data_IF_517112551375
#
_entry.id   IF_517112551375
#
_cell.length_a   1.000
_cell.length_b   1.000
_cell.length_c   1.000
_cell.angle_alpha   90.00
_cell.angle_beta   90.00
_cell.angle_gamma   90.00
#
_symmetry.space_group_name_H-M   'P 1'
#
loop_
_entity.id
_entity.type
_entity.pdbx_description
1 polymer ?
#
# COMPACT_ATOMS: atom_id res chain seq x y z
N UNK A 1 6.70 -11.70 -21.28
CA UNK A 1 7.33 -11.11 -19.70
C UNK A 1 7.61 -12.84 -19.31
N UNK A 2 7.05 -14.02 -18.76
CA UNK A 2 7.07 -14.94 -18.20
C UNK A 2 8.11 -16.02 -18.93
N UNK A 3 8.34 -16.11 -20.15
CA UNK A 3 8.90 -16.69 -21.38
C UNK A 3 10.72 -15.98 -20.85
N UNK A 4 10.84 -14.55 -20.95
CA UNK A 4 11.96 -14.02 -21.20
C UNK A 4 12.05 -14.12 -19.62
N UNK A 5 11.86 -14.24 -18.07
CA UNK A 5 12.72 -14.51 -17.18
C UNK A 5 12.16 -15.73 -16.88
N UNK A 6 11.71 -16.61 -16.76
CA UNK A 6 11.35 -17.82 -16.34
C UNK A 6 11.72 -19.22 -17.28
N UNK A 7 11.86 -18.81 -18.74
CA UNK A 7 12.49 -19.41 -19.45
C UNK A 7 13.76 -19.15 -20.04
N UNK A 8 13.64 -18.08 -20.65
CA UNK A 8 15.36 -17.47 -21.33
C UNK A 8 16.34 -17.01 -20.09
N UNK A 9 15.33 -16.72 -19.03
CA UNK A 9 16.19 -15.34 -17.67
C UNK A 9 17.25 -14.89 -18.48
N UNK A 10 16.88 -14.00 -19.31
CA UNK A 10 17.14 -13.03 -20.27
C UNK A 10 17.46 -11.87 -19.15
N UNK A 11 16.61 -11.64 -18.11
CA UNK A 11 16.56 -10.37 -17.03
C UNK A 11 15.80 -11.15 -16.03
N UNK A 12 15.48 -10.06 -14.99
CA UNK A 12 15.55 -10.39 -13.84
C UNK A 12 15.69 -11.65 -12.71
N UNK A 13 16.98 -11.36 -12.75
CA UNK A 13 17.54 -12.91 -11.93
C UNK A 13 17.44 -12.74 -10.71
N UNK A 14 17.39 -11.13 -10.02
CA UNK A 14 17.25 -11.18 -8.58
C UNK A 14 15.46 -11.04 -8.14
N UNK A 15 15.15 -12.13 -7.63
CA UNK A 15 14.07 -12.43 -7.00
C UNK A 15 13.31 -13.71 -7.63
N UNK A 16 13.97 -14.21 -8.51
CA UNK A 16 13.64 -15.64 -9.12
C UNK A 16 13.15 -16.60 -7.85
N UNK A 17 12.19 -17.43 -7.89
CA UNK A 17 11.36 -17.40 -9.37
C UNK A 17 9.98 -16.50 -9.64
N UNK A 18 10.05 -15.76 -10.19
CA UNK A 18 8.75 -14.74 -10.47
C UNK A 18 7.78 -15.94 -11.23
N UNK A 19 6.66 -15.33 -10.22
CA UNK A 19 5.25 -15.79 -10.96
C UNK A 19 4.40 -14.65 -11.77
N UNK A 20 3.82 -14.83 -12.51
CA UNK A 20 3.24 -14.27 -13.76
C UNK A 20 1.63 -15.04 -13.47
N UNK A 21 0.58 -14.41 -12.60
CA UNK A 21 -0.37 -15.06 -12.66
C UNK A 21 -1.49 -14.23 -13.59
N UNK A 22 -2.98 -14.99 -13.70
CA UNK A 22 -4.03 -14.33 -14.15
C UNK A 22 -4.28 -13.31 -13.26
N UNK A 23 -4.17 -13.12 -12.14
CA UNK A 23 -4.09 -12.41 -10.70
C UNK A 23 -4.14 -11.00 -11.44
N UNK A 24 -2.10 -11.05 -12.01
CA UNK A 24 -1.47 -9.28 -12.16
C UNK A 24 -2.16 -8.96 -13.70
N UNK A 25 -3.09 -10.08 -14.32
CA UNK A 25 -4.06 -9.67 -15.69
C UNK A 25 -5.13 -8.97 -14.99
N UNK A 26 -5.74 -9.39 -14.31
CA UNK A 26 -6.93 -8.80 -13.86
C UNK A 26 -7.34 -7.60 -12.21
N UNK A 27 -5.58 -7.36 -12.04
CA UNK A 27 -5.63 -6.17 -10.97
C UNK A 27 -5.22 -5.07 -12.35
N UNK A 28 -4.49 -5.55 -13.45
CA UNK A 28 -4.31 -4.64 -14.29
C UNK A 28 -5.65 -4.05 -15.14
N UNK A 29 -6.65 -5.00 -15.24
CA UNK A 29 -8.32 -4.94 -15.93
C UNK A 29 -8.98 -3.75 -14.79
N UNK A 30 -8.89 -4.03 -13.03
CA UNK A 30 -9.43 -2.95 -12.60
C UNK A 30 -8.74 -1.47 -12.47
N UNK A 31 -7.49 -1.50 -12.67
CA UNK A 31 -6.93 -0.40 -12.61
C UNK A 31 -7.09 0.51 -13.82
N UNK A 32 -7.43 -0.09 -14.68
CA UNK A 32 -7.68 0.47 -16.45
C UNK A 32 -8.82 1.09 -16.17
N UNK A 33 -10.38 0.32 -15.34
CA UNK A 33 -11.47 0.74 -15.34
C UNK A 33 -11.50 2.19 -14.92
N UNK A 34 -10.77 2.13 -13.31
CA UNK A 34 -11.05 3.67 -12.64
C UNK A 34 -10.02 4.24 -13.01
N UNK A 35 -9.56 4.06 -14.22
CA UNK A 35 -7.89 5.34 -14.78
C UNK A 35 -9.11 6.21 -15.76
N UNK A 36 -8.72 7.65 -15.67
CA UNK A 36 -9.11 8.58 -16.77
C UNK A 36 -8.69 8.90 -18.39
N UNK A 37 -9.56 8.54 -19.12
CA UNK A 37 -9.25 8.36 -20.53
C UNK A 37 -8.36 8.33 -21.15
N UNK A 38 -7.13 9.24 -21.09
CA UNK A 38 -5.82 9.46 -21.73
C UNK A 38 -5.07 8.49 -21.29
N UNK A 39 -4.73 8.20 -19.68
CA UNK A 39 -3.63 6.99 -19.02
C UNK A 39 -4.02 5.90 -19.35
N UNK A 40 -5.02 5.25 -19.23
CA UNK A 40 -5.70 3.82 -19.40
C UNK A 40 -4.95 2.79 -20.24
N UNK A 41 -4.04 2.75 -21.08
CA UNK A 41 -3.68 2.11 -21.20
C UNK A 41 -2.23 1.83 -21.01
N UNK A 42 -1.47 2.59 -19.90
CA UNK A 42 -0.23 1.95 -19.28
C UNK A 42 -0.14 2.60 -17.73
N UNK A 43 -1.63 2.69 -17.18
CA UNK A 43 -1.60 3.23 -15.77
C UNK A 43 -1.48 1.69 -14.94
N UNK A 44 -1.63 0.60 -15.47
CA UNK A 44 -1.01 -0.42 -14.14
C UNK A 44 0.28 -0.94 -14.55
N UNK A 45 1.01 -0.58 -15.53
CA UNK A 45 2.03 -0.84 -15.86
C UNK A 45 3.39 -0.63 -14.61
N UNK A 46 3.38 0.49 -14.42
CA UNK A 46 4.24 1.14 -13.07
C UNK A 46 4.32 -0.39 -11.79
N UNK A 47 2.72 0.22 -11.65
CA UNK A 47 2.83 -0.53 -10.34
C UNK A 47 2.66 -2.07 -10.05
N UNK A 48 1.76 -2.95 -11.16
CA UNK A 48 1.94 -4.53 -11.35
C UNK A 48 3.21 -4.89 -11.90
N UNK A 49 4.06 -4.14 -12.93
CA UNK A 49 4.93 -5.05 -13.23
C UNK A 49 6.36 -4.10 -12.82
N UNK A 50 6.32 -2.58 -13.23
CA UNK A 50 8.04 -2.05 -13.03
C UNK A 50 8.38 -2.37 -11.71
N UNK A 51 7.57 -1.71 -10.66
CA UNK A 51 8.01 -1.48 -9.22
C UNK A 51 8.30 -2.75 -8.66
N UNK A 52 7.99 -3.99 -9.30
CA UNK A 52 8.28 -5.38 -8.61
C UNK A 52 9.68 -5.55 -8.84
N UNK A 53 10.06 -5.21 -9.99
CA UNK A 53 11.72 -5.17 -10.19
C UNK A 53 12.37 -4.73 -9.82
N UNK A 54 13.55 -5.71 -9.16
CA UNK A 54 14.65 -5.09 -8.23
C UNK A 54 15.21 -4.25 -8.68
N UNK A 55 15.72 -4.79 -9.93
CA UNK A 55 17.02 -3.57 -10.43
C UNK A 55 16.36 -2.65 -11.51
N UNK A 56 17.40 -1.47 -11.72
CA UNK A 56 16.96 -0.55 -12.78
C UNK A 56 17.39 -1.11 -13.84
N UNK A 57 17.73 -1.83 -14.40
CA UNK A 57 18.25 -2.32 -15.71
C UNK A 57 16.64 -3.58 -16.04
N UNK A 58 16.36 -4.18 -15.17
CA UNK A 58 15.39 -5.25 -15.43
C UNK A 58 14.04 -4.44 -15.43
N UNK A 59 14.23 -2.95 -14.92
CA UNK A 59 12.73 -2.10 -14.99
C UNK A 59 12.88 -1.56 -16.52
N UNK A 60 14.18 -1.43 -17.59
CA UNK A 60 14.27 -1.10 -18.47
C UNK A 60 13.60 -2.09 -19.29
N UNK A 61 14.00 -3.18 -19.43
CA UNK A 61 13.69 -4.41 -19.94
C UNK A 61 12.27 -4.42 -20.10
N UNK A 62 11.41 -4.72 -18.84
CA UNK A 62 9.66 -4.58 -18.97
C UNK A 62 9.26 -3.35 -19.79
N UNK A 63 10.09 -2.24 -19.42
CA UNK A 63 9.36 -1.22 -20.70
C UNK A 63 9.52 -1.65 -22.11
N UNK A 64 10.31 -2.11 -22.56
CA UNK A 64 11.16 -2.47 -23.84
C UNK A 64 10.41 -3.28 -24.33
N UNK A 65 9.88 -4.69 -23.43
CA UNK A 65 8.92 -5.97 -23.89
C UNK A 65 7.42 -5.18 -23.95
N UNK A 66 7.28 -3.91 -23.10
CA UNK A 66 6.27 -3.11 -23.03
C UNK A 66 6.05 -2.60 -24.60
N UNK A 67 6.88 -1.60 -24.80
CA UNK A 67 6.93 -0.89 -25.93
C UNK A 67 6.58 -2.61 -27.86
N UNK A 68 7.42 -3.05 -27.44
CA UNK A 68 7.40 -4.43 -28.40
C UNK A 68 6.05 -4.99 -28.48
N UNK A 69 5.04 -4.79 -27.70
CA UNK A 69 4.01 -5.62 -27.49
C UNK A 69 3.00 -4.82 -27.67
N UNK A 70 2.69 -3.75 -27.20
CA UNK A 70 1.62 -2.40 -27.02
C UNK A 70 2.06 -1.79 -28.03
N UNK A 71 3.03 -1.51 -29.10
CA UNK A 71 3.61 -0.56 -29.84
C UNK A 71 3.18 0.86 -29.17
N UNK A 72 3.09 1.10 -27.91
CA UNK A 72 3.20 2.71 -27.43
C UNK A 72 4.23 2.53 -26.54
N UNK A 73 4.69 3.92 -25.97
CA UNK A 73 5.50 4.44 -25.22
C UNK A 73 4.69 4.70 -24.13
N UNK A 74 5.09 4.05 -22.99
CA UNK A 74 4.35 4.47 -21.73
C UNK A 74 5.26 5.57 -20.67
N UNK A 75 4.29 6.63 -20.35
CA UNK A 75 4.94 7.84 -19.69
C UNK A 75 4.42 7.19 -18.07
N UNK A 76 5.78 7.21 -17.26
CA UNK A 76 5.74 6.80 -15.64
C UNK A 76 5.96 7.72 -14.94
N UNK A 77 4.90 8.41 -14.00
CA UNK A 77 5.23 9.75 -13.56
C UNK A 77 6.50 9.64 -12.07
N UNK A 78 7.65 9.97 -12.35
CA UNK A 78 8.88 9.79 -11.07
C UNK A 78 8.34 10.45 -9.89
N UNK A 79 7.13 11.46 -9.97
CA UNK A 79 6.81 12.18 -8.65
C UNK A 79 5.35 11.86 -8.91
N UNK A 80 4.35 11.17 -8.50
CA UNK A 80 2.94 11.53 -7.93
C UNK A 80 2.60 12.77 -7.16
N UNK A 81 1.65 13.64 -7.32
CA UNK A 81 1.25 14.37 -6.93
C UNK A 81 0.49 13.84 -5.55
N UNK A 82 1.04 14.54 -4.24
CA UNK A 82 -0.01 14.57 -3.30
C UNK A 82 -0.42 15.73 -2.33
N UNK A 83 -1.56 15.21 -2.69
CA UNK A 83 -3.22 15.98 -1.93
C UNK A 83 -3.76 15.72 -0.98
N UNK A 84 -3.93 16.49 0.44
CA UNK A 84 -4.19 16.18 1.39
C UNK A 84 -6.10 16.95 1.26
N UNK A 85 -7.03 16.55 1.21
CA UNK A 85 -8.07 17.30 1.43
C UNK A 85 -8.73 16.92 3.16
N UNK A 86 -9.86 17.66 3.06
CA UNK A 86 -10.71 17.11 4.42
C UNK A 86 -11.20 16.06 4.51
N UNK A 87 -11.91 15.91 3.12
CA UNK A 87 -12.42 14.43 3.39
C UNK A 87 -11.94 12.85 2.26
N UNK A 88 -10.47 13.46 1.65
CA UNK A 88 -9.83 12.52 0.96
C UNK A 88 -8.31 12.86 0.73
N UNK A 89 -7.44 11.74 0.66
CA UNK A 89 -6.00 11.93 0.30
C UNK A 89 -6.00 11.32 -1.17
N UNK A 90 -5.53 12.23 -1.81
CA UNK A 90 -5.05 11.97 -3.41
C UNK A 90 -3.91 11.97 -3.29
N UNK A 91 -3.43 10.70 -4.14
CA UNK A 91 -2.00 10.45 -4.64
C UNK A 91 -1.73 10.18 -5.60
N UNK A 92 -0.92 10.94 -7.16
CA UNK A 92 -0.84 10.29 -8.45
C UNK A 92 -2.67 10.33 -8.68
N UNK A 93 -2.86 9.05 -9.16
CA UNK A 93 -4.56 9.14 -9.79
C UNK A 93 -4.93 8.26 -8.84
N UNK A 94 -4.82 7.90 -7.68
CA UNK A 94 -5.48 7.35 -6.76
C UNK A 94 -5.98 8.29 -5.91
N UNK A 95 -7.45 8.51 -5.33
CA UNK A 95 -8.37 9.05 -4.21
C UNK A 95 -8.25 7.88 -3.10
N UNK A 96 -7.98 8.27 -1.70
CA UNK A 96 -8.47 7.31 -0.52
C UNK A 96 -9.40 8.38 0.66
N UNK A 97 -10.31 8.08 0.93
CA UNK A 97 -11.75 8.57 1.90
C UNK A 97 -10.80 8.17 3.49
N UNK A 98 -11.06 9.57 3.84
CA UNK A 98 -10.21 10.00 5.03
C UNK A 98 -11.11 9.48 6.52
N UNK A 99 -10.51 8.92 7.28
CA UNK A 99 -11.37 8.95 8.66
C UNK A 99 -11.40 10.15 9.56
N UNK A 100 -12.01 10.98 9.60
CA UNK A 100 -11.99 12.39 9.82
C UNK A 100 -12.13 12.05 11.73
N UNK A 101 -13.26 11.39 12.15
CA UNK A 101 -13.49 10.82 13.35
C UNK A 101 -12.84 10.76 14.44
N UNK A 102 -11.33 9.81 13.89
CA UNK A 102 -10.64 9.43 14.69
C UNK A 102 -9.10 10.64 14.57
N UNK A 103 -9.06 11.30 15.48
CA UNK A 103 -8.05 12.01 15.54
C UNK A 103 -6.80 10.99 16.39
N UNK A 104 -6.10 10.66 15.15
CA UNK A 104 -4.71 10.40 15.34
C UNK A 104 -3.68 10.91 16.11
N UNK A 105 -3.74 10.64 17.35
CA UNK A 105 -2.85 11.06 18.34
C UNK A 105 -1.61 10.26 18.17
N UNK A 106 -1.22 10.99 16.55
CA UNK A 106 0.15 10.97 16.35
C UNK A 106 0.94 11.75 16.73
N UNK A 107 1.64 11.48 17.60
CA UNK A 107 2.73 11.78 18.25
C UNK A 107 3.33 12.96 17.26
N UNK A 108 3.14 14.26 16.89
CA UNK A 108 3.85 14.98 16.30
C UNK A 108 5.40 15.05 15.75
N UNK A 109 5.21 13.91 15.02
CA UNK A 109 6.47 13.91 14.20
C UNK A 109 6.47 14.21 12.77
N UNK A 110 6.58 15.22 12.37
CA UNK A 110 6.58 15.70 10.99
C UNK A 110 6.64 14.67 10.45
N UNK A 111 5.91 14.32 9.72
CA UNK A 111 6.02 12.97 8.63
C UNK A 111 6.27 13.61 7.18
N UNK A 112 7.90 13.88 6.92
CA UNK A 112 8.30 15.23 5.73
C UNK A 112 7.53 13.75 4.54
N UNK A 113 6.95 13.90 3.48
CA UNK A 113 6.91 13.33 2.52
C UNK A 113 8.09 13.67 1.61
N UNK A 114 8.90 13.00 1.17
CA UNK A 114 9.70 12.66 0.33
C UNK A 114 9.60 12.73 -1.13
N UNK A 115 10.05 12.97 -1.87
CA UNK A 115 9.35 12.73 -3.64
C UNK A 115 9.61 11.30 -3.76
N UNK A 116 10.83 10.77 -3.42
CA UNK A 116 11.37 8.92 -3.59
C UNK A 116 10.20 8.45 -3.08
N UNK A 117 9.53 8.54 -2.04
CA UNK A 117 8.56 7.98 -1.47
C UNK A 117 6.94 7.69 -2.07
N UNK A 118 6.76 8.85 -2.62
CA UNK A 118 5.87 9.26 -3.35
C UNK A 118 5.61 8.02 -4.74
N UNK A 119 6.37 7.36 -5.27
CA UNK A 119 5.72 6.48 -6.29
C UNK A 119 5.46 4.89 -5.37
N UNK A 120 6.01 4.67 -4.28
CA UNK A 120 5.50 3.33 -3.32
C UNK A 120 4.49 4.08 -2.63
N UNK A 121 3.98 5.12 -2.24
CA UNK A 121 2.81 5.56 -1.31
C UNK A 121 1.65 5.39 -2.45
N UNK A 122 1.59 5.72 -3.97
CA UNK A 122 0.82 5.79 -4.44
C UNK A 122 0.74 4.21 -5.18
N UNK A 123 1.43 3.19 -5.10
CA UNK A 123 1.19 1.90 -5.03
C UNK A 123 0.53 1.43 -3.76
N UNK A 124 1.02 1.36 -2.56
CA UNK A 124 0.89 1.48 -1.28
C UNK A 124 -0.83 2.05 -1.01
N UNK A 125 -1.45 3.27 -1.57
CA UNK A 125 -2.53 3.83 -1.46
C UNK A 125 -3.38 3.18 -2.20
N UNK A 126 -3.10 2.42 -3.60
CA UNK A 126 -4.01 1.95 -4.85
C UNK A 126 -4.17 0.57 -3.75
N UNK A 127 -3.96 -0.18 -3.58
CA UNK A 127 -3.72 -1.67 -2.85
C UNK A 127 -4.75 -1.36 -1.64
N UNK A 128 -4.80 -0.12 -0.72
CA UNK A 128 -5.50 0.00 -0.07
C UNK A 128 -7.06 0.40 -0.40
N UNK A 129 -7.09 1.16 -1.83
CA UNK A 129 -8.52 1.31 -2.73
C UNK A 129 -9.14 0.78 -2.91
N UNK A 130 -8.02 -0.60 -3.32
CA UNK A 130 -8.67 -2.12 -4.10
C UNK A 130 -9.01 -3.24 -3.16
N UNK A 131 -8.30 -2.93 -1.93
CA UNK A 131 -8.95 -3.46 -0.96
C UNK A 131 -7.67 -5.03 -0.91
N UNK A 132 -6.54 -4.46 -1.95
CA UNK A 132 -5.36 -5.76 -2.03
C UNK A 132 -4.24 -5.56 -0.86
N UNK A 133 -3.83 -7.29 -0.60
CA UNK A 133 -2.73 -7.32 0.49
C UNK A 133 -1.67 -6.59 -0.28
N UNK A 134 -1.14 -5.71 0.42
CA UNK A 134 0.52 -4.98 -0.13
C UNK A 134 1.71 -5.54 0.43
N UNK A 135 2.74 -6.03 -0.22
CA UNK A 135 3.64 -6.55 0.55
C UNK A 135 4.89 -5.62 0.29
N UNK A 136 5.38 -4.66 0.96
CA UNK A 136 6.55 -3.68 0.69
C UNK A 136 8.04 -4.36 0.88
N UNK A 137 8.90 -4.85 -0.14
CA UNK A 137 9.99 -5.35 -0.36
C UNK A 137 11.11 -4.69 -0.66
N UNK A 138 12.26 -4.38 0.15
CA UNK A 138 13.62 -3.64 0.08
C UNK A 138 14.61 -4.00 1.04
N UNK A 139 15.80 -3.08 1.20
CA UNK A 139 16.86 -3.36 1.98
C UNK A 139 15.94 -2.53 3.43
N UNK A 140 16.92 -3.26 4.45
CA UNK A 140 16.72 -2.46 5.72
C UNK A 140 16.59 -0.83 5.62
N UNK A 141 16.16 -0.36 6.83
CA UNK A 141 16.36 1.27 6.47
C UNK A 141 15.80 1.84 5.33
N UNK A 142 15.20 1.24 4.92
CA UNK A 142 14.21 2.01 3.34
C UNK A 142 12.98 3.20 3.19
N UNK A 143 12.79 2.94 5.15
CA UNK A 143 11.44 3.71 5.31
C UNK A 143 10.26 3.12 5.16
N UNK A 144 10.28 1.55 4.81
CA UNK A 144 8.71 0.89 4.14
C UNK A 144 7.96 0.96 5.87
N UNK A 145 8.33 1.17 7.19
CA UNK A 145 7.78 0.99 8.05
C UNK A 145 7.16 2.37 8.29
N UNK A 146 7.65 3.53 7.80
CA UNK A 146 7.74 4.99 7.87
C UNK A 146 6.47 5.28 6.58
N UNK A 147 7.05 4.53 5.75
CA UNK A 147 4.99 5.02 4.55
C UNK A 147 4.26 4.34 5.17
N UNK A 148 4.26 3.48 5.62
CA UNK A 148 3.05 2.76 6.38
C UNK A 148 2.37 3.63 7.16
N UNK A 149 2.95 4.14 8.40
CA UNK A 149 2.53 4.52 9.25
C UNK A 149 2.13 6.05 8.92
N UNK A 150 3.09 6.96 7.56
CA UNK A 150 2.53 8.17 7.02
C UNK A 150 1.14 7.68 6.50
N UNK A 151 1.05 6.44 5.53
CA UNK A 151 -0.32 6.26 4.73
C UNK A 151 -1.52 6.34 5.95
N UNK A 152 -1.02 5.64 6.91
CA UNK A 152 -2.86 5.81 8.26
C UNK A 152 -2.47 7.00 8.82
N UNK A 153 -1.52 7.86 9.16
CA UNK A 153 -1.75 8.96 9.72
C UNK A 153 -2.77 10.01 8.46
N UNK A 154 -2.19 9.84 7.05
CA UNK A 154 -2.91 10.95 6.29
C UNK A 154 -4.11 10.14 6.04
N UNK A 155 -4.67 9.09 6.10
CA UNK A 155 -6.07 8.38 5.99
C UNK A 155 -6.74 8.51 7.10
N UNK A 156 -6.20 9.26 8.17
CA UNK A 156 -7.14 9.05 9.45
C UNK A 156 -7.23 7.69 9.80
N UNK A 157 -6.60 6.60 9.84
CA UNK A 157 -6.76 5.23 10.12
C UNK A 157 -5.82 4.22 11.02
N UNK A 158 -6.24 3.82 12.27
CA UNK A 158 -5.45 3.18 12.75
C UNK A 158 -4.52 1.84 12.48
N UNK A 159 -3.34 2.33 12.78
CA UNK A 159 -2.35 1.22 12.49
C UNK A 159 -1.83 0.41 13.45
N UNK A 160 -2.18 -0.97 13.31
CA UNK A 160 -1.91 -2.16 14.54
C UNK A 160 -0.59 -2.54 13.83
N UNK A 161 0.82 -2.49 14.34
CA UNK A 161 1.96 -3.22 13.89
C UNK A 161 2.61 -4.33 15.09
N UNK A 162 2.32 -5.27 14.13
CA UNK A 162 2.68 -7.12 14.74
C UNK A 162 4.26 -7.39 14.53
N UNK A 163 4.82 -7.35 15.23
CA UNK A 163 6.17 -8.04 14.63
C UNK A 163 6.12 -9.53 14.45
N UNK A 164 6.35 -10.21 13.33
CA UNK A 164 6.95 -11.73 13.40
C UNK A 164 7.96 -12.13 13.48
N UNK A 165 8.39 -12.78 14.48
CA UNK A 165 9.88 -13.43 14.16
C UNK A 165 9.78 -14.89 13.68
N UNK A 166 10.49 -15.85 13.40
CA UNK A 166 11.03 -17.29 13.62
C UNK A 166 9.99 -17.96 14.90
N UNK A 167 9.87 -17.07 15.88
CA UNK A 167 9.34 -18.21 17.37
C UNK A 167 8.01 -17.91 17.20
N UNK A 168 7.41 -17.09 16.18
CA UNK A 168 5.92 -16.49 16.37
C UNK A 168 5.17 -17.47 15.92
N UNK A 169 4.25 -17.89 17.19
CA UNK A 169 3.46 -18.86 16.56
C UNK A 169 1.57 -18.54 16.45
N UNK A 170 0.89 -19.52 15.42
CA UNK A 170 0.00 -19.38 15.03
C UNK A 170 -0.94 -18.90 16.06
N UNK A 171 -0.84 -19.24 17.29
CA UNK A 171 -1.90 -19.18 18.37
C UNK A 171 -1.35 -17.06 18.74
N UNK A 172 0.09 -16.77 18.23
CA UNK A 172 -0.27 -15.43 18.86
C UNK A 172 -0.97 -14.42 17.71
N UNK A 173 -1.40 -14.78 16.89
CA UNK A 173 -2.20 -14.28 15.79
C UNK A 173 -3.46 -14.61 15.71
N UNK A 174 -3.78 -15.90 16.03
CA UNK A 174 -5.55 -16.32 16.25
C UNK A 174 -5.87 -15.71 17.43
N UNK A 175 -4.80 -15.71 18.61
CA UNK A 175 -5.04 -16.35 20.07
C UNK A 175 -5.30 -17.77 20.22
N UNK A 176 -4.59 -17.35 21.86
CA UNK A 176 -4.98 -18.48 22.60
C UNK A 176 -6.34 -18.92 23.19
N UNK A 177 -6.65 -20.04 23.61
CA UNK A 177 -7.43 -20.24 24.90
C UNK A 177 -7.25 -19.08 25.93
N UNK A 178 -7.95 -18.53 26.43
CA UNK A 178 -7.45 -17.70 28.26
C UNK A 178 -8.50 -18.40 28.70
N UNK A 179 -8.56 -18.52 29.75
CA UNK A 179 -9.07 -18.65 31.05
C UNK A 179 -10.24 -17.69 31.05
N UNK A 180 -11.49 -17.31 31.56
CA UNK A 180 -12.30 -16.27 31.68
C UNK A 180 -11.61 -15.44 32.45
N UNK A 181 -11.39 -14.40 32.47
CA UNK A 181 -11.18 -13.05 33.34
C UNK A 181 -12.14 -11.59 33.02
N UNK A 182 -12.92 -11.61 34.25
CA UNK A 182 -13.89 -10.81 34.53
C UNK A 182 -13.34 -9.19 34.15
N UNK A 183 -12.39 -8.76 34.61
CA UNK A 183 -11.29 -7.91 34.47
C UNK A 183 -11.02 -7.12 32.97
N UNK A 184 -10.24 -8.20 32.19
CA UNK A 184 -10.37 -7.51 30.80
C UNK A 184 -11.71 -7.67 30.19
N UNK A 185 -12.70 -8.33 30.06
CA UNK A 185 -13.98 -8.05 29.37
C UNK A 185 -14.45 -6.79 29.95
N UNK A 186 -14.13 -5.83 31.35
CA UNK A 186 -14.31 -4.08 31.87
C UNK A 186 -13.38 -3.75 31.00
N UNK A 187 -12.37 -3.60 30.92
CA UNK A 187 -11.07 -3.08 30.16
C UNK A 187 -11.53 -2.67 29.09
N UNK A 188 -12.02 -3.79 27.84
CA UNK A 188 -12.77 -3.92 27.05
C UNK A 188 -13.36 -2.90 26.89
N UNK A 189 -14.75 -3.48 27.66
CA UNK A 189 -16.02 -2.34 27.74
C UNK A 189 -15.73 -0.72 28.38
N UNK A 190 -14.85 -0.52 28.84
CA UNK A 190 -14.08 0.94 29.08
C UNK A 190 -13.71 1.05 28.26
N UNK A 191 -12.94 0.75 27.21
CA UNK A 191 -11.85 1.22 26.22
C UNK A 191 -13.03 1.71 24.88
N UNK A 192 -14.29 0.69 25.02
CA UNK A 192 -15.24 1.12 23.86
C UNK A 192 -16.16 2.39 24.36
N UNK A 193 -16.18 2.29 25.51
CA UNK A 193 -17.18 3.78 26.09
C UNK A 193 -16.05 5.03 25.75
N UNK A 194 -15.16 5.00 26.02
CA UNK A 194 -13.98 6.00 25.60
C UNK A 194 -14.03 6.57 24.43
N UNK A 195 -13.85 5.14 23.74
CA UNK A 195 -14.08 5.45 22.02
C UNK A 195 -15.36 6.37 21.78
N UNK A 196 -16.22 5.95 21.77
CA UNK A 196 -17.80 6.12 22.03
C UNK A 196 -17.82 7.78 22.59
N UNK A 197 -17.18 8.06 23.63
CA UNK A 197 -16.87 9.79 24.13
C UNK A 197 -15.96 10.60 23.29
N UNK A 198 -14.98 10.05 23.24
CA UNK A 198 -14.00 10.94 22.11
C UNK A 198 -14.89 11.28 20.74
N UNK A 199 -15.43 10.14 19.91
CA UNK A 199 -15.83 10.00 19.13
C UNK A 199 -17.37 11.63 19.09
N UNK A 200 -18.06 11.62 20.03
CA UNK A 200 -19.09 12.62 20.51
C UNK A 200 -18.40 13.56 20.72
N UNK A 201 -17.33 13.94 21.81
CA UNK A 201 -16.98 15.17 21.77
C UNK A 201 -16.10 15.88 20.84
N UNK A 202 -15.82 15.02 19.36
CA UNK A 202 -14.76 15.39 18.07
C UNK A 202 -16.19 16.09 17.69
N UNK A 203 -17.41 15.33 17.32
CA UNK A 203 -18.85 15.95 16.58
C UNK A 203 -19.06 17.23 17.28
N UNK A 204 -18.77 17.65 18.91
CA UNK A 204 -19.25 18.75 19.02
C UNK A 204 -18.57 20.37 18.92
N UNK A 205 -17.33 19.69 18.54
CA UNK A 205 -15.60 20.52 18.44
C UNK A 205 -16.04 21.23 17.10
N UNK A 206 -17.02 20.65 15.81
CA UNK A 206 -16.92 21.20 14.88
C UNK A 206 -18.00 22.10 14.72
#
# INVERSE_FOLDING_TARGET
MHEETMLNQNFAKDGFPWEFNLRDVFRSCEIIEGAPKPLEAHSFLNIVYIQRMRTAADRKEVIQVFKEVFKVIPYINPYPRVQLNSDNLIVGNVAIKRNVTQFYTASSSQLLIQPKICQSLEAAALCVEHQWLCILVGPSCSGKTKLLRLLAALTGNVLNEVNLSSATDISELLGSFEQYDALRNFRTVVAQVEGYVNEYCSLQLE
#
